data_IF_269236136131
#
_entry.id   IF_269236136131
#
_cell.length_a   1.000
_cell.length_b   1.000
_cell.length_c   1.000
_cell.angle_alpha   90.00
_cell.angle_beta   90.00
_cell.angle_gamma   90.00
#
_symmetry.space_group_name_H-M   'P 1'
#
loop_
_entity.id
_entity.type
_entity.pdbx_description
1 polymer ?
#
# COMPACT_ATOMS: atom_id res chain seq x y z
N UNK A 1 -0.03 -12.70 -32.53
CA UNK A 1 -0.47 -12.86 -30.69
C UNK A 1 0.60 -13.02 -30.18
N UNK A 2 1.20 -12.30 -29.50
CA UNK A 2 2.43 -11.96 -29.02
C UNK A 2 2.25 -11.03 -27.73
N UNK A 3 1.63 -10.70 -27.41
CA UNK A 3 1.56 -9.72 -26.06
C UNK A 3 0.96 -9.79 -25.03
N UNK A 4 0.74 -10.88 -24.37
CA UNK A 4 0.07 -11.33 -23.30
C UNK A 4 1.18 -11.46 -22.06
N UNK A 5 2.28 -11.37 -22.19
CA UNK A 5 3.53 -11.40 -21.39
C UNK A 5 3.75 -10.09 -20.81
N UNK A 6 3.35 -9.15 -20.87
CA UNK A 6 3.77 -7.67 -19.91
C UNK A 6 3.20 -7.17 -18.50
N UNK A 7 2.18 -8.60 -17.71
CA UNK A 7 1.73 -8.32 -17.19
C UNK A 7 2.12 -8.94 -15.41
N UNK A 8 3.54 -9.63 -15.36
CA UNK A 8 4.27 -10.16 -14.37
C UNK A 8 5.64 -9.58 -14.66
N UNK A 9 6.14 -8.92 -14.09
CA UNK A 9 7.89 -8.70 -13.43
C UNK A 9 8.20 -6.91 -14.52
N UNK A 10 8.68 -6.60 -13.05
CA UNK A 10 9.71 -5.00 -13.36
C UNK A 10 9.33 -3.85 -13.93
N UNK A 11 8.34 -3.36 -13.96
CA UNK A 11 7.65 -1.99 -13.85
C UNK A 11 7.65 -1.19 -12.34
N UNK A 12 8.12 -1.55 -11.16
CA UNK A 12 7.97 -1.36 -10.12
C UNK A 12 9.54 -0.86 -9.95
N UNK A 13 10.80 -0.61 -10.37
CA UNK A 13 11.95 -0.73 -9.88
C UNK A 13 12.51 0.76 -10.18
N UNK A 14 11.99 1.77 -11.11
CA UNK A 14 12.44 2.76 -11.42
C UNK A 14 12.17 3.91 -10.15
N UNK A 15 11.04 4.24 -9.09
CA UNK A 15 11.02 5.32 -8.21
C UNK A 15 10.55 4.75 -7.23
N UNK A 16 10.67 3.80 -6.81
CA UNK A 16 9.70 3.65 -5.31
C UNK A 16 9.26 5.02 -4.45
N UNK A 17 10.15 5.40 -4.21
CA UNK A 17 10.19 6.92 -3.24
C UNK A 17 9.52 8.01 -4.11
N UNK A 18 9.58 8.04 -5.62
CA UNK A 18 8.33 9.33 -6.01
C UNK A 18 6.74 8.51 -5.87
N UNK A 19 6.97 7.13 -6.36
CA UNK A 19 5.70 6.07 -6.15
C UNK A 19 4.82 6.60 -4.76
N UNK A 20 5.79 6.31 -3.76
CA UNK A 20 5.39 6.68 -2.17
C UNK A 20 4.87 8.12 -1.97
N UNK A 21 5.68 9.23 -2.88
CA UNK A 21 4.97 10.46 -2.86
C UNK A 21 3.71 10.63 -3.52
N UNK A 22 3.70 9.92 -4.51
CA UNK A 22 2.37 10.40 -5.32
C UNK A 22 1.13 9.42 -4.28
N UNK A 23 1.52 8.67 -3.66
CA UNK A 23 0.40 7.58 -3.35
C UNK A 23 0.50 8.24 -1.85
N UNK A 24 1.37 9.42 -1.29
CA UNK A 24 1.15 10.11 -0.09
C UNK A 24 -0.28 11.14 -0.23
N UNK A 25 0.17 11.90 -1.56
CA UNK A 25 -0.50 12.94 -2.04
C UNK A 25 -2.09 12.29 -2.17
N UNK A 26 -2.16 11.36 -2.75
CA UNK A 26 -3.47 10.36 -3.02
C UNK A 26 -4.06 9.72 -1.66
N UNK A 27 -3.50 9.84 -0.53
CA UNK A 27 -4.06 8.79 0.97
C UNK A 27 -4.24 10.67 1.16
N UNK A 28 -3.65 11.81 1.23
CA UNK A 28 -3.89 12.82 1.74
C UNK A 28 -5.09 13.55 1.24
N UNK A 29 -5.83 12.67 0.00
CA UNK A 29 -7.08 13.49 -0.68
C UNK A 29 -8.29 12.31 -0.21
N UNK A 30 -8.06 11.68 0.64
CA UNK A 30 -9.18 10.53 0.60
C UNK A 30 -8.65 9.37 0.22
N UNK A 31 -8.21 8.60 -0.77
CA UNK A 31 -8.25 7.87 -1.53
C UNK A 31 -7.41 6.46 -0.30
N UNK A 32 -8.42 5.70 -0.37
CA UNK A 32 -8.35 4.49 0.28
C UNK A 32 -7.42 3.52 -0.57
N UNK A 33 -7.61 3.54 -1.58
CA UNK A 33 -6.92 2.36 -2.54
C UNK A 33 -5.05 3.09 -2.02
N UNK A 34 -5.05 4.66 -2.55
CA UNK A 34 -3.41 4.93 -2.21
C UNK A 34 -3.14 4.70 -0.46
N UNK A 35 -3.94 4.54 0.43
CA UNK A 35 -3.71 4.44 1.90
C UNK A 35 -3.58 3.13 1.88
N UNK A 36 -4.07 2.10 1.09
CA UNK A 36 -3.54 0.79 1.47
C UNK A 36 -2.24 0.35 0.69
N UNK A 37 -2.30 0.65 -0.36
CA UNK A 37 -0.85 0.72 -1.48
C UNK A 37 0.13 1.18 -0.36
N UNK A 38 0.33 2.47 0.54
CA UNK A 38 0.95 3.09 1.03
C UNK A 38 1.23 2.01 2.49
N UNK A 39 0.32 1.44 3.23
CA UNK A 39 0.44 0.36 4.19
C UNK A 39 1.20 -0.81 3.40
N UNK A 40 1.04 -1.10 2.18
CA UNK A 40 2.06 -2.02 1.94
C UNK A 40 3.79 -2.04 1.35
N UNK A 41 3.49 -0.95 0.81
CA UNK A 41 4.76 -0.48 1.00
C UNK A 41 5.69 -0.14 2.00
N UNK A 42 5.35 0.53 3.12
CA UNK A 42 5.66 0.32 4.34
C UNK A 42 5.99 -1.05 4.88
N UNK A 43 5.12 -2.23 5.05
CA UNK A 43 5.20 -3.55 5.00
C UNK A 43 5.90 -4.18 4.66
N UNK A 44 6.22 -4.26 3.23
CA UNK A 44 6.98 -4.82 2.93
C UNK A 44 8.44 -4.40 2.69
N UNK A 45 8.69 -3.21 2.42
CA UNK A 45 10.17 -2.47 2.86
C UNK A 45 10.72 -2.42 1.53
N UNK A 46 11.54 -1.83 0.83
CA UNK A 46 12.25 -2.22 -0.29
C UNK A 46 12.84 -0.62 -1.21
N UNK A 47 13.64 -0.62 -1.76
CA UNK A 47 14.43 0.20 -2.58
C UNK A 47 14.57 1.26 -2.30
N UNK A 48 15.12 1.41 -0.69
CA UNK A 48 15.26 2.43 -0.31
C UNK A 48 13.98 3.32 0.64
N UNK A 49 13.37 2.49 0.74
CA UNK A 49 12.10 2.81 1.57
C UNK A 49 12.13 2.02 3.10
N UNK A 50 12.29 2.45 3.96
CA UNK A 50 12.71 2.27 5.69
C UNK A 50 11.01 0.78 5.78
N UNK A 51 11.12 -0.08 5.89
CA UNK A 51 10.32 -1.14 6.46
C UNK A 51 9.60 -0.83 7.91
N UNK A 52 8.66 -0.23 7.91
CA UNK A 52 8.04 0.03 9.06
C UNK A 52 6.15 -0.29 9.32
N UNK A 53 6.21 -1.42 10.15
CA UNK A 53 5.02 -2.49 10.49
C UNK A 53 4.22 -0.87 10.98
N UNK A 54 4.87 -0.21 11.67
CA UNK A 54 4.46 0.09 12.71
C UNK A 54 3.00 1.22 11.64
N UNK A 55 4.00 2.10 11.01
CA UNK A 55 3.18 3.14 10.21
C UNK A 55 2.26 2.58 8.84
N UNK A 56 2.91 1.35 8.43
CA UNK A 56 2.32 0.37 7.34
C UNK A 56 0.93 -0.50 7.93
N UNK A 57 0.80 -0.84 9.19
CA UNK A 57 -0.44 -0.79 9.98
C UNK A 57 -1.00 -0.01 9.89
N UNK A 58 -0.98 1.77 9.82
CA UNK A 58 -1.67 2.79 10.64
C UNK A 58 -2.50 3.29 9.20
N UNK A 59 -1.53 3.07 7.89
CA UNK A 59 -2.44 3.52 6.55
C UNK A 59 -3.22 2.36 6.63
N UNK A 60 -3.00 0.98 6.71
CA UNK A 60 -3.99 -0.07 6.35
C UNK A 60 -5.49 0.43 7.23
N UNK A 61 -5.22 0.21 8.79
CA UNK A 61 -5.89 0.90 9.78
C UNK A 61 -7.12 2.12 8.88
N UNK A 62 -6.12 3.13 8.27
CA UNK A 62 -6.97 3.96 7.59
C UNK A 62 -7.75 4.25 6.55
N UNK A 63 -7.26 2.82 5.75
CA UNK A 63 -7.92 2.30 4.58
C UNK A 63 -9.11 1.57 4.96
N UNK A 64 -9.39 0.57 6.24
CA UNK A 64 -9.90 -0.31 6.65
C UNK A 64 -11.17 0.47 6.93
N UNK A 65 -10.66 1.97 8.08
CA UNK A 65 -11.63 3.01 8.17
C UNK A 65 -12.73 3.28 7.03
N UNK A 66 -11.91 3.53 5.99
CA UNK A 66 -12.94 4.10 4.60
C UNK A 66 -13.42 2.80 3.86
N UNK A 67 -13.99 1.89 4.72
CA UNK A 67 -14.86 0.83 4.27
C UNK A 67 -14.17 -0.10 3.05
N UNK A 68 -12.24 0.27 2.37
CA UNK A 68 -11.73 -0.44 1.62
C UNK A 68 -11.45 -1.72 2.04
N UNK A 69 -12.36 -2.99 0.99
CA UNK A 69 -12.62 -4.13 1.38
C UNK A 69 -11.22 -5.00 1.40
N UNK A 70 -10.03 -4.64 0.32
CA UNK A 70 -8.58 -5.17 0.50
C UNK A 70 -8.12 -4.44 1.33
N UNK A 71 -7.81 -3.29 2.47
CA UNK A 71 -7.12 -2.75 3.27
C UNK A 71 -7.81 -3.52 4.76
N UNK A 72 -9.59 -3.97 4.85
CA UNK A 72 -9.88 -4.95 5.72
C UNK A 72 -9.32 -6.74 5.95
N UNK A 73 -9.25 -6.87 4.52
CA UNK A 73 -9.00 -8.47 4.09
C UNK A 73 -7.23 -8.04 4.74
N UNK A 74 -6.82 -7.14 4.45
CA UNK A 74 -4.83 -7.52 4.65
C UNK A 74 -4.40 -7.02 6.04
N UNK A 75 -5.47 -6.11 6.83
CA UNK A 75 -5.60 -6.36 8.33
C UNK A 75 -5.66 -6.99 8.73
N UNK A 76 -6.48 -7.80 8.37
CA UNK A 76 -6.77 -9.37 9.08
C UNK A 76 -5.96 -10.40 8.98
N UNK A 77 -4.97 -10.29 7.89
CA UNK A 77 -4.40 -11.31 7.36
C UNK A 77 -3.10 -10.85 8.01
N UNK A 78 -2.54 -9.51 8.78
CA UNK A 78 -1.51 -9.13 9.22
C UNK A 78 -1.94 -9.21 10.88
N UNK A 79 -3.06 -9.80 11.25
CA UNK A 79 -3.38 -9.61 12.83
C UNK A 79 -3.31 -7.82 13.05
N UNK A 80 -3.46 -6.89 12.29
CA UNK A 80 -3.87 -5.28 12.57
C UNK A 80 -5.21 -5.17 13.14
N UNK A 81 -5.41 -4.77 14.31
CA UNK A 81 -6.66 -4.18 14.87
C UNK A 81 -7.32 -3.10 13.93
N UNK A 82 -8.48 -2.71 13.54
CA UNK A 82 -8.52 -1.70 12.89
C UNK A 82 -10.09 -1.32 13.68
N UNK A 83 -10.93 -2.31 14.53
CA UNK A 83 -11.46 -2.29 15.29
C UNK A 83 -10.90 -1.06 16.35
N UNK A 84 -11.94 0.32 16.04
CA UNK A 84 -11.55 1.05 17.59
C UNK A 84 -12.66 0.94 18.70
#
# INVERSE_FOLDING_TARGET
MYGLCLWQGDGVNANSFEALRYLKKAASSGNSAAMYITGKVYLNGGNGIIKDKNQGAEYLKRAALKNHAKAKEMCIENNINYNI
#
